data_IF_037139818517
#
_entry.id   IF_037139818517
#
_cell.length_a   1.000
_cell.length_b   1.000
_cell.length_c   1.000
_cell.angle_alpha   90.00
_cell.angle_beta   90.00
_cell.angle_gamma   90.00
#
_symmetry.space_group_name_H-M   'P 1'
#
loop_
_entity.id
_entity.type
_entity.pdbx_description
1 polymer ?
#
# COMPACT_ATOMS: atom_id res chain seq x y z
N UNK A 1 -0.69 -17.73 -5.43
CA UNK A 1 0.64 -16.40 -5.07
C UNK A 1 0.24 -15.42 -5.87
N UNK A 2 0.63 -14.13 -5.39
CA UNK A 2 0.03 -12.98 -5.85
C UNK A 2 0.25 -11.64 -5.05
N UNK A 3 -0.32 -10.75 -5.54
CA UNK A 3 -0.23 -9.28 -4.34
C UNK A 3 -1.79 -9.52 -4.27
N UNK A 4 -2.06 -9.61 -2.90
CA UNK A 4 -3.37 -9.79 -1.77
C UNK A 4 -3.84 -7.98 -1.93
N UNK A 5 -2.36 -6.98 -1.57
CA UNK A 5 -2.88 -5.95 -1.98
C UNK A 5 -1.78 -4.89 -2.71
N UNK A 6 -2.05 -3.98 -3.59
CA UNK A 6 -1.92 -2.98 -4.34
C UNK A 6 -0.52 -1.84 -3.97
N UNK A 7 0.58 -1.77 -3.85
CA UNK A 7 1.21 -0.43 -3.54
C UNK A 7 0.64 0.69 -3.57
N UNK A 8 -0.27 1.20 -3.15
CA UNK A 8 -1.06 2.85 -3.33
C UNK A 8 0.27 4.20 -3.17
N UNK A 9 -0.27 4.86 -2.79
CA UNK A 9 0.72 6.30 -2.65
C UNK A 9 1.66 6.13 -1.11
N UNK A 10 2.75 6.59 -1.28
CA UNK A 10 4.04 6.80 -0.48
C UNK A 10 4.00 5.26 -0.21
N UNK A 11 4.00 3.85 -0.48
CA UNK A 11 4.21 2.57 -0.45
C UNK A 11 5.00 1.98 -1.39
N UNK A 12 5.54 1.07 -1.26
CA UNK A 12 6.66 0.08 -2.02
C UNK A 12 6.43 -1.09 -2.27
N UNK A 13 6.68 -1.90 -3.15
CA UNK A 13 6.74 -3.50 -2.75
C UNK A 13 8.22 -4.40 -3.44
N UNK A 14 8.35 -4.70 -2.60
CA UNK A 14 9.87 -5.71 -2.41
C UNK A 14 9.65 -7.04 -3.49
N UNK A 15 10.52 -7.55 -3.95
CA UNK A 15 10.90 -8.72 -4.85
C UNK A 15 9.94 -9.72 -4.47
N UNK A 16 9.83 -10.24 -3.15
CA UNK A 16 9.15 -11.36 -2.35
C UNK A 16 7.55 -11.05 -2.17
N UNK A 17 7.26 -9.36 -2.86
CA UNK A 17 5.71 -8.92 -2.49
C UNK A 17 5.19 -8.57 -1.28
N UNK A 18 6.63 -8.09 -0.45
CA UNK A 18 6.31 -7.48 0.77
C UNK A 18 5.96 -5.97 0.75
N UNK A 19 5.15 -5.65 1.74
CA UNK A 19 5.34 -4.08 1.52
C UNK A 19 5.85 -3.30 2.33
N UNK A 20 5.94 -2.15 1.96
CA UNK A 20 6.89 -1.26 2.94
C UNK A 20 6.89 0.68 2.89
N UNK A 21 6.40 1.10 3.83
CA UNK A 21 6.14 2.31 3.28
C UNK A 21 7.35 3.73 3.07
N UNK A 22 7.40 4.37 1.97
CA UNK A 22 8.59 4.94 2.21
C UNK A 22 8.58 6.50 2.88
N UNK A 23 8.06 6.82 3.61
CA UNK A 23 7.56 7.82 4.19
C UNK A 23 6.43 7.30 5.61
N UNK A 24 7.12 8.21 6.29
CA UNK A 24 6.02 8.31 8.21
C UNK A 24 4.77 8.71 7.97
N UNK A 25 4.29 8.38 8.27
CA UNK A 25 2.58 8.61 8.27
C UNK A 25 1.56 7.83 8.60
N UNK A 26 -0.13 7.68 8.63
CA UNK A 26 -0.98 6.91 8.63
C UNK A 26 -1.37 6.04 7.38
N UNK A 27 -1.19 4.81 7.90
CA UNK A 27 -1.75 3.80 6.84
C UNK A 27 -3.18 3.92 6.40
N UNK A 28 -3.62 3.82 5.37
CA UNK A 28 -4.61 3.81 5.14
C UNK A 28 -4.54 2.25 3.49
N UNK A 29 -6.05 1.97 4.17
CA UNK A 29 -6.65 0.77 3.31
C UNK A 29 -7.49 1.45 1.82
N UNK A 30 -7.51 1.59 0.62
CA UNK A 30 -8.40 1.69 -0.68
C UNK A 30 -8.79 0.89 -1.41
N UNK A 31 -9.70 0.59 -1.31
CA UNK A 31 -10.55 -0.07 -2.97
C UNK A 31 -10.03 0.42 -3.83
N UNK A 32 -9.57 -0.30 -4.63
CA UNK A 32 -8.74 -0.08 -5.99
C UNK A 32 -9.72 -0.58 -7.36
N UNK A 33 -10.56 -1.72 -6.93
CA UNK A 33 -11.69 -1.77 -7.55
C UNK A 33 -12.58 -2.70 -6.74
N UNK A 34 -13.74 -3.35 -7.10
CA UNK A 34 -14.36 -4.11 -6.42
C UNK A 34 -13.73 -5.43 -5.27
N UNK A 35 -12.55 -5.88 -5.76
CA UNK A 35 -12.12 -6.89 -5.50
C UNK A 35 -10.60 -7.10 -5.25
N UNK A 36 -10.15 -5.96 -5.42
CA UNK A 36 -8.58 -5.30 -5.19
C UNK A 36 -8.59 -4.55 -4.54
N UNK A 37 -7.92 -4.05 -3.11
CA UNK A 37 -7.16 -3.11 -2.44
C UNK A 37 -5.89 -2.82 -2.95
N UNK A 38 -5.47 -1.38 -2.07
CA UNK A 38 -4.29 -0.75 -2.49
C UNK A 38 -3.99 -0.22 -1.12
N UNK A 39 -3.21 -0.01 -0.71
CA UNK A 39 -2.45 0.68 0.71
C UNK A 39 -1.32 1.98 0.33
N UNK A 40 -1.94 3.09 1.13
CA UNK A 40 -1.52 4.05 0.97
C UNK A 40 -0.83 4.56 2.12
N UNK A 41 0.00 5.33 2.37
CA UNK A 41 0.23 6.21 3.50
C UNK A 41 0.53 7.65 3.26
N UNK A 42 -0.28 8.20 4.02
CA UNK A 42 -0.42 9.18 4.12
C UNK A 42 0.17 10.30 5.20
N UNK A 43 1.15 11.21 4.80
CA UNK A 43 1.64 11.90 6.07
C UNK A 43 1.20 12.75 7.16
N UNK A 44 1.42 12.56 8.44
CA UNK A 44 0.52 13.42 9.41
C UNK A 44 1.44 14.12 10.05
N UNK A 45 1.35 15.74 9.38
CA UNK A 45 2.05 16.78 10.48
C UNK A 45 1.16 16.96 11.41
#
# INVERSE_FOLDING_TARGET
>A
RGTTFHPGENVGIGSDYTIFSKVQGLVKFENMTRKKQKISVYPAN
#
